data_IF_661401442068
#
_entry.id   IF_661401442068
#
_cell.length_a   1.000
_cell.length_b   1.000
_cell.length_c   1.000
_cell.angle_alpha   90.00
_cell.angle_beta   90.00
_cell.angle_gamma   90.00
#
_symmetry.space_group_name_H-M   'P 1'
#
loop_
_entity.id
_entity.type
_entity.pdbx_description
1 polymer ?
#
# COMPACT_ATOMS: atom_id res chain seq x y z
N UNK A 1 -7.39 -2.01 -11.53
CA UNK A 1 -7.55 -2.75 -13.00
C UNK A 1 -6.95 -3.78 -13.04
N UNK A 2 -8.27 -5.09 -13.86
CA UNK A 2 -8.03 -6.60 -14.00
C UNK A 2 -7.55 -6.52 -15.47
N UNK A 3 -6.52 -6.75 -15.73
CA UNK A 3 -6.05 -7.26 -16.75
C UNK A 3 -6.64 -8.76 -17.44
N UNK A 4 -7.02 -9.17 -18.61
CA UNK A 4 -6.88 -10.79 -18.90
C UNK A 4 -6.62 -10.87 -20.51
N UNK A 5 -6.02 -12.11 -20.71
CA UNK A 5 -5.90 -12.42 -22.56
C UNK A 5 -7.54 -12.49 -22.87
N UNK A 6 -8.68 -12.99 -22.16
CA UNK A 6 -9.68 -13.37 -23.28
C UNK A 6 -10.56 -11.90 -22.79
N UNK A 7 -10.57 -10.74 -21.74
CA UNK A 7 -11.63 -9.81 -21.70
C UNK A 7 -11.09 -8.87 -21.72
N UNK A 8 -9.69 -8.58 -21.91
CA UNK A 8 -8.77 -7.19 -22.04
C UNK A 8 -8.94 -6.89 -20.22
N UNK A 9 -9.23 -5.52 -20.63
CA UNK A 9 -9.17 -4.37 -19.40
C UNK A 9 -10.27 -3.86 -18.56
N UNK A 10 -10.31 -4.14 -17.29
CA UNK A 10 -11.61 -4.13 -16.62
C UNK A 10 -10.73 -3.38 -15.30
N UNK A 11 -12.04 -1.85 -15.55
CA UNK A 11 -11.93 -1.27 -13.81
C UNK A 11 -12.79 -2.31 -13.22
N UNK A 12 -12.27 -2.17 -11.70
CA UNK A 12 -12.55 -2.76 -11.01
C UNK A 12 -13.16 -1.83 -9.29
N UNK A 13 -12.82 -0.86 -9.67
CA UNK A 13 -12.88 0.24 -8.37
C UNK A 13 -11.97 1.26 -8.60
N UNK A 14 -12.14 2.01 -7.31
CA UNK A 14 -11.13 3.20 -7.35
C UNK A 14 -11.09 3.86 -5.32
N UNK A 15 -10.43 4.45 -4.89
CA UNK A 15 -10.53 4.91 -4.03
C UNK A 15 -10.06 6.43 -3.44
N UNK A 16 -10.49 7.36 -2.50
CA UNK A 16 -9.57 8.70 -2.05
C UNK A 16 -8.07 8.07 -1.75
N UNK A 17 -8.01 7.75 -1.12
CA UNK A 17 -6.72 7.00 -0.47
C UNK A 17 -5.53 7.03 -0.76
N UNK A 18 -4.73 8.04 -1.30
CA UNK A 18 -3.48 7.46 -1.92
C UNK A 18 -2.46 8.57 -1.99
N UNK A 19 -1.79 8.63 -3.11
CA UNK A 19 -0.33 9.77 -3.17
C UNK A 19 -0.71 10.80 -2.80
N UNK A 20 -1.91 11.42 -3.25
CA UNK A 20 -2.54 13.15 -2.82
C UNK A 20 -2.91 12.78 -1.54
N UNK A 21 -3.31 11.88 -0.61
CA UNK A 21 -3.37 12.13 0.63
C UNK A 21 -2.60 12.31 1.40
N UNK A 22 -1.06 10.83 1.07
CA UNK A 22 -0.18 11.07 1.53
C UNK A 22 0.54 12.41 1.89
N UNK A 23 0.65 13.09 0.67
CA UNK A 23 1.25 14.03 0.27
C UNK A 23 0.80 14.99 1.26
N UNK A 24 -0.74 15.04 1.24
CA UNK A 24 -1.13 16.54 1.82
C UNK A 24 -1.42 16.26 3.71
N UNK A 25 -1.42 15.17 4.41
CA UNK A 25 -1.08 14.98 5.51
C UNK A 25 0.20 15.43 5.95
N UNK A 26 0.97 14.60 4.68
CA UNK A 26 2.53 15.07 5.25
C UNK A 26 2.98 16.60 5.19
N UNK A 27 2.69 17.15 4.49
CA UNK A 27 3.00 18.78 4.71
C UNK A 27 2.24 19.15 6.35
N UNK A 28 0.80 19.00 5.88
CA UNK A 28 -0.05 19.66 7.56
C UNK A 28 0.10 19.00 9.01
N UNK A 29 0.82 17.64 9.05
CA UNK A 29 1.18 17.42 10.14
C UNK A 29 2.81 17.58 10.04
N UNK A 30 3.95 17.13 9.27
CA UNK A 30 5.18 17.11 9.46
C UNK A 30 5.66 17.92 9.11
N UNK A 31 5.48 19.09 8.36
CA UNK A 31 5.83 20.19 7.16
C UNK A 31 6.49 19.23 6.50
N UNK A 32 6.98 18.44 5.60
CA UNK A 32 7.18 17.53 4.62
C UNK A 32 6.43 17.78 3.28
N UNK A 33 7.24 18.19 2.52
CA UNK A 33 6.79 18.29 0.90
C UNK A 33 7.25 17.75 -0.15
N UNK A 34 8.71 16.66 0.34
CA UNK A 34 9.31 16.33 -0.19
C UNK A 34 8.88 14.86 -0.01
N UNK A 35 8.25 14.23 -0.65
CA UNK A 35 8.15 12.53 -0.80
C UNK A 35 8.94 11.54 -0.36
N UNK A 36 10.68 11.98 -1.15
CA UNK A 36 11.68 10.99 -1.09
C UNK A 36 12.35 11.29 0.34
N UNK A 37 12.15 13.09 1.02
CA UNK A 37 12.63 13.15 2.21
C UNK A 37 11.87 12.31 3.30
N UNK A 38 10.25 12.29 2.96
CA UNK A 38 9.12 11.47 3.33
C UNK A 38 9.23 10.04 3.28
N UNK A 39 9.84 9.17 2.51
CA UNK A 39 10.26 7.98 2.76
C UNK A 39 11.50 7.72 3.03
N UNK A 40 12.26 8.37 3.44
CA UNK A 40 13.56 7.92 3.95
C UNK A 40 13.37 8.37 6.14
N UNK A 41 12.42 9.35 5.97
CA UNK A 41 11.81 9.63 7.29
C UNK A 41 11.14 8.64 7.92
N UNK A 42 10.52 7.59 7.28
CA UNK A 42 9.02 6.72 7.58
C UNK A 42 10.44 5.30 7.58
N UNK A 43 11.84 5.07 6.92
CA UNK A 43 12.29 4.09 6.79
C UNK A 43 12.96 4.05 8.39
N UNK A 44 13.05 5.24 8.97
CA UNK A 44 13.76 5.22 10.53
C UNK A 44 12.29 5.19 11.49
N UNK A 45 11.22 5.47 11.41
CA UNK A 45 10.12 5.06 12.43
C UNK A 45 9.56 3.88 12.66
N UNK A 46 8.75 3.65 13.30
CA UNK A 46 7.97 2.70 13.80
C UNK A 46 6.50 2.93 14.10
N UNK A 47 6.12 2.84 12.94
CA UNK A 47 4.55 2.21 12.77
C UNK A 47 3.21 2.12 14.28
N UNK A 48 3.71 1.46 15.31
CA UNK A 48 3.37 0.80 15.90
C UNK A 48 3.39 2.39 17.71
N UNK A 49 3.87 2.74 16.81
CA UNK A 49 3.81 4.29 18.00
C UNK A 49 2.99 5.08 17.74
N UNK A 50 2.34 5.11 16.43
CA UNK A 50 0.94 5.92 16.09
C UNK A 50 -0.43 4.98 15.92
N UNK A 51 -0.15 3.39 15.15
CA UNK A 51 -1.13 2.88 14.68
C UNK A 51 -1.12 1.74 16.06
N UNK A 52 -2.34 1.73 16.79
CA UNK A 52 -3.14 0.55 16.86
C UNK A 52 -3.18 -0.38 16.76
N UNK A 53 -2.66 -2.12 16.85
CA UNK A 53 -2.17 -3.22 16.50
C UNK A 53 -3.45 -4.20 17.01
N UNK A 54 -3.73 -4.87 16.26
CA UNK A 54 -4.54 -6.53 17.21
C UNK A 54 -3.98 -7.03 18.45
N UNK A 55 -2.51 -6.90 18.50
CA UNK A 55 -1.81 -7.56 19.54
C UNK A 55 -1.92 -5.96 20.81
N UNK A 56 -2.25 -4.89 20.59
CA UNK A 56 -2.38 -3.68 21.70
C UNK A 56 -4.15 -4.14 21.88
N UNK A 57 -5.49 -4.81 21.08
CA UNK A 57 -6.58 -4.82 21.87
C UNK A 57 -7.33 -6.30 21.79
N UNK A 58 -6.01 -7.20 21.90
CA UNK A 58 -5.92 -9.05 21.95
C UNK A 58 -5.46 -9.40 23.07
N UNK A 59 -6.00 -9.90 23.91
CA UNK A 59 -5.00 -10.66 25.15
C UNK A 59 -4.66 -11.93 24.39
N UNK A 60 -5.13 -13.02 23.65
CA UNK A 60 -5.24 -13.83 23.14
C UNK A 60 -4.60 -13.76 21.46
N UNK A 61 -3.89 -15.02 20.89
CA UNK A 61 -3.62 -14.89 19.96
C UNK A 61 -4.52 -15.65 18.79
N UNK A 62 -4.98 -14.77 18.02
CA UNK A 62 -6.47 -15.46 17.35
C UNK A 62 -5.57 -16.25 15.97
N UNK A 63 -5.99 -17.24 15.65
CA UNK A 63 -5.55 -17.86 14.75
C UNK A 63 -6.09 -17.13 13.26
N UNK A 64 -5.01 -17.10 12.36
CA UNK A 64 -5.30 -16.39 11.15
C UNK A 64 -5.11 -14.77 11.01
N UNK A 65 -5.21 -14.38 12.57
CA UNK A 65 -4.76 -12.77 12.54
C UNK A 65 -3.75 -11.90 13.29
N UNK A 66 -2.70 -11.89 12.51
CA UNK A 66 -1.26 -11.49 13.00
C UNK A 66 -1.27 -10.35 14.06
N UNK A 67 -0.78 -10.29 14.87
CA UNK A 67 -0.96 -9.66 16.01
C UNK A 67 -0.21 -8.60 15.03
N UNK A 68 0.97 -8.41 14.65
CA UNK A 68 1.64 -6.82 14.14
C UNK A 68 0.52 -5.99 13.35
N UNK A 69 -0.58 -6.89 12.69
CA UNK A 69 -1.71 -6.10 11.88
C UNK A 69 -2.39 -4.76 12.43
N UNK A 70 -2.79 -3.97 11.92
CA UNK A 70 -3.28 -2.77 12.37
C UNK A 70 -4.68 -3.10 12.30
N UNK A 71 -5.32 -2.66 13.42
CA UNK A 71 -6.71 -2.59 13.80
C UNK A 71 -6.84 -1.54 14.01
N UNK A 72 -6.27 -0.08 14.29
CA UNK A 72 -6.90 1.22 13.39
C UNK A 72 -5.76 2.10 13.07
N UNK A 73 -5.13 2.51 11.75
CA UNK A 73 -4.54 3.42 11.82
C UNK A 73 -4.19 4.74 11.83
N UNK A 74 -3.44 5.35 13.07
CA UNK A 74 -3.14 6.57 13.90
C UNK A 74 -4.65 6.45 14.99
N UNK A 75 -4.69 5.07 15.33
CA UNK A 75 -5.48 4.58 16.53
C UNK A 75 -5.30 5.11 17.83
N UNK A 76 -3.88 5.05 17.96
CA UNK A 76 -3.42 5.23 19.15
C UNK A 76 -1.78 5.80 19.23
N UNK A 77 -1.54 6.90 18.82
CA UNK A 77 -0.65 7.84 18.87
C UNK A 77 0.46 7.75 20.06
N UNK A 78 1.17 7.50 20.54
CA UNK A 78 1.80 7.55 21.65
C UNK A 78 2.34 9.07 22.00
N UNK A 79 2.30 9.32 23.62
CA UNK A 79 3.14 10.42 23.69
C UNK A 79 4.97 11.08 23.16
N UNK A 80 5.20 9.91 23.09
CA UNK A 80 6.95 9.84 22.74
C UNK A 80 6.70 9.25 21.51
N UNK A 81 5.73 9.22 20.21
CA UNK A 81 5.99 9.43 18.41
C UNK A 81 6.58 10.31 18.17
N UNK A 82 7.81 9.85 17.42
CA UNK A 82 8.52 11.16 16.49
C UNK A 82 7.81 11.14 15.16
N UNK A 83 8.45 12.14 13.95
CA UNK A 83 8.19 12.81 13.23
C UNK A 83 7.92 11.57 12.28
N UNK A 84 9.32 10.93 12.51
CA UNK A 84 9.42 9.64 11.81
C UNK A 84 8.65 8.20 12.33
N UNK A 85 7.76 7.83 12.73
CA UNK A 85 7.36 7.17 13.67
C UNK A 85 5.75 7.74 12.53
N UNK A 86 5.65 9.08 12.89
CA UNK A 86 4.17 9.89 12.23
C UNK A 86 4.72 9.41 10.43
N UNK A 87 5.45 9.22 10.04
CA UNK A 87 5.68 9.43 8.77
C UNK A 87 5.41 7.74 8.38
N UNK A 88 5.77 6.66 8.80
CA UNK A 88 5.89 5.47 8.75
C UNK A 88 4.74 5.17 8.89
N UNK A 89 3.52 5.55 9.93
CA UNK A 89 1.83 5.60 10.14
C UNK A 89 1.55 5.96 8.92
N UNK A 90 1.91 7.17 8.51
CA UNK A 90 1.34 7.58 6.71
C UNK A 90 1.39 6.59 6.22
N UNK A 91 2.78 6.29 5.47
CA UNK A 91 2.74 5.08 4.65
C UNK A 91 1.91 4.22 4.98
N UNK A 92 2.44 3.33 5.76
CA UNK A 92 1.74 2.20 6.16
C UNK A 92 -0.14 2.61 6.35
N UNK A 93 -0.47 3.27 6.39
CA UNK A 93 -2.27 3.46 5.93
C UNK A 93 -2.51 3.75 4.70
N UNK A 94 -1.59 3.77 3.71
CA UNK A 94 -1.59 4.45 2.33
C UNK A 94 -1.71 2.60 1.57
N UNK A 95 -0.31 1.89 2.11
CA UNK A 95 -0.01 1.06 1.56
C UNK A 95 -1.09 -0.13 2.27
N UNK A 96 -1.26 -0.54 3.18
CA UNK A 96 -2.46 -1.27 3.51
C UNK A 96 -4.11 -1.05 3.06
N UNK A 97 -3.87 -0.07 3.09
CA UNK A 97 -5.70 0.29 1.90
C UNK A 97 -5.33 -0.34 0.65
N UNK A 98 -4.10 0.24 0.43
CA UNK A 98 -4.21 -0.77 -1.26
C UNK A 98 -4.01 -2.05 -1.59
N UNK A 99 -3.11 -2.90 -0.27
CA UNK A 99 -3.28 -4.14 0.05
C UNK A 99 -4.53 -4.81 0.19
N UNK A 100 -5.32 -4.22 1.27
CA UNK A 100 -6.29 -5.06 1.62
C UNK A 100 -7.49 -4.41 0.66
N UNK A 101 -7.70 -3.50 0.11
CA UNK A 101 -8.60 -3.15 -1.17
C UNK A 101 -8.74 -3.99 -2.08
N UNK A 102 -6.70 -4.18 -2.68
CA UNK A 102 -6.86 -5.23 -3.63
C UNK A 102 -7.17 -6.79 -3.61
N UNK A 103 -7.08 -7.16 -2.11
CA UNK A 103 -7.43 -8.34 -1.76
C UNK A 103 -8.86 -8.85 -1.72
N UNK A 104 -9.26 -7.49 -1.17
CA UNK A 104 -11.19 -7.86 -1.30
C UNK A 104 -11.59 -7.53 -2.85
N UNK A 105 -10.65 -7.28 -3.71
CA UNK A 105 -11.34 -7.00 -4.99
C UNK A 105 -11.39 -7.89 -6.28
N UNK A 106 -10.24 -8.94 -5.52
CA UNK A 106 -9.86 -9.82 -5.98
C UNK A 106 -10.51 -10.81 -5.48
N UNK A 107 -11.21 -11.02 -4.25
CA UNK A 107 -11.90 -12.34 -3.32
C UNK A 107 -12.51 -13.26 -4.10
N UNK A 108 -13.37 -12.78 -5.28
CA UNK A 108 -14.12 -13.63 -6.10
C UNK A 108 -13.78 -14.20 -7.43
N UNK A 109 -12.17 -13.48 -7.86
CA UNK A 109 -11.37 -13.99 -8.73
C UNK A 109 -10.77 -15.22 -8.78
N UNK A 110 -10.07 -15.78 -10.01
CA UNK A 110 -9.12 -17.11 -10.04
C UNK A 110 -7.59 -16.12 -9.95
N UNK A 111 -7.74 -14.49 -10.18
CA UNK A 111 -6.49 -13.93 -10.26
C UNK A 111 -5.69 -13.87 -8.87
N UNK A 112 -4.79 -14.32 -8.73
CA UNK A 112 -3.75 -14.12 -7.10
C UNK A 112 -2.80 -13.39 -7.70
N UNK A 113 -2.67 -12.55 -8.45
CA UNK A 113 -1.35 -11.31 -8.87
C UNK A 113 -1.82 -10.31 -8.96
N UNK A 114 -1.19 -9.09 -7.95
CA UNK A 114 -1.53 -7.96 -8.02
C UNK A 114 -0.13 -7.28 -8.23
N UNK A 115 -0.37 -6.39 -9.53
CA UNK A 115 0.83 -5.37 -9.94
C UNK A 115 0.69 -4.24 -9.44
N UNK A 116 1.60 -3.98 -8.68
CA UNK A 116 1.88 -2.28 -7.94
C UNK A 116 2.51 -1.47 -8.96
N UNK A 117 1.74 -0.59 -9.49
CA UNK A 117 2.69 0.53 -10.53
C UNK A 117 2.07 1.98 -10.13
N UNK A 118 3.37 2.87 -9.92
CA UNK A 118 2.98 4.11 -9.81
C UNK A 118 4.61 4.40 -9.17
N UNK A 119 4.42 5.94 -8.61
CA UNK A 119 5.39 7.00 -7.94
C UNK A 119 5.60 5.66 -6.83
N UNK A 120 4.43 6.41 -5.96
CA UNK A 120 4.47 5.40 -4.53
C UNK A 120 4.97 4.16 -4.43
N UNK A 121 4.34 3.22 -5.41
CA UNK A 121 5.49 1.52 -5.33
C UNK A 121 6.96 1.75 -5.70
N UNK A 122 7.80 2.76 -6.15
CA UNK A 122 9.21 2.50 -6.11
C UNK A 122 9.55 2.98 -4.94
N UNK A 123 8.77 3.67 -3.87
CA UNK A 123 9.18 4.30 -2.93
C UNK A 123 9.45 2.88 -1.41
N UNK A 124 10.92 2.99 -1.02
CA UNK A 124 11.43 2.11 -0.05
C UNK A 124 9.85 1.29 0.61
N UNK A 125 9.62 2.14 1.15
CA UNK A 125 8.39 1.35 2.78
C UNK A 125 7.14 0.78 1.47
N UNK A 126 7.11 1.44 0.35
CA UNK A 126 6.24 0.32 -0.38
C UNK A 126 7.16 -1.15 -0.19
N UNK A 127 8.16 -1.77 -0.43
CA UNK A 127 8.63 -2.86 -1.09
C UNK A 127 8.46 -3.20 0.88
N UNK A 128 9.03 -2.61 1.98
CA UNK A 128 8.88 -3.34 3.14
C UNK A 128 7.60 -3.76 3.69
N UNK A 129 6.57 -2.93 3.04
CA UNK A 129 4.83 -3.35 3.13
C UNK A 129 4.24 -4.51 2.37
N UNK A 130 4.90 -4.34 1.69
CA UNK A 130 4.17 -5.61 0.43
C UNK A 130 4.72 -6.87 0.55
N UNK A 131 6.52 -6.75 1.33
CA UNK A 131 7.02 -7.90 1.49
C UNK A 131 6.37 -8.56 2.71
N UNK A 132 5.56 -7.76 3.86
CA UNK A 132 5.16 -8.36 5.05
C UNK A 132 3.50 -9.13 4.31
N UNK A 133 2.97 -8.37 3.40
CA UNK A 133 1.11 -8.37 3.39
C UNK A 133 2.30 -10.20 2.51
N UNK A 134 3.04 -10.25 1.66
CA UNK A 134 3.43 -11.31 0.90
C UNK A 134 3.87 -12.46 1.84
N UNK A 135 4.82 -12.40 2.97
CA UNK A 135 4.74 -13.10 3.90
C UNK A 135 3.09 -13.95 4.57
N UNK A 136 2.18 -12.99 4.72
CA UNK A 136 1.24 -13.34 5.07
C UNK A 136 0.00 -13.93 3.87
N UNK A 137 0.32 -14.36 2.71
CA UNK A 137 -0.02 -15.12 1.51
C UNK A 137 -1.53 -15.60 2.27
N UNK A 138 -1.36 -16.49 3.37
CA UNK A 138 -2.44 -17.40 3.75
C UNK A 138 -3.64 -16.85 4.49
N UNK A 139 -3.24 -15.12 4.66
CA UNK A 139 -4.48 -14.30 5.08
C UNK A 139 -4.88 -13.53 3.90
N UNK A 140 -4.44 -12.95 3.06
CA UNK A 140 -4.74 -12.62 1.96
C UNK A 140 -4.95 -12.68 0.87
N UNK A 141 -4.46 -14.30 0.45
CA UNK A 141 -4.68 -14.96 -1.18
C UNK A 141 -4.30 -14.39 -2.27
N UNK A 142 -3.53 -13.97 -2.08
CA UNK A 142 -2.67 -13.07 -3.31
C UNK A 142 -1.68 -12.90 -2.81
N UNK A 143 -0.59 -12.31 -4.42
CA UNK A 143 0.98 -11.88 -3.85
C UNK A 143 1.20 -10.81 -4.81
N UNK A 144 1.81 -9.89 -4.24
CA UNK A 144 1.70 -8.33 -4.38
C UNK A 144 3.02 -8.63 -5.04
N UNK A 145 3.45 -7.78 -6.77
CA UNK A 145 4.48 -7.51 -7.03
C UNK A 145 4.51 -6.50 -7.60
N UNK A 146 5.41 -5.65 -7.12
CA UNK A 146 6.26 -4.21 -7.61
C UNK A 146 7.36 -4.26 -8.55
N UNK A 147 7.48 -4.23 -10.22
CA UNK A 147 8.24 -4.74 -11.38
C UNK A 147 9.37 -3.35 -11.28
N UNK A 148 10.10 -4.06 -11.68
CA UNK A 148 11.09 -2.74 -11.64
C UNK A 148 10.84 -1.45 -12.33
N UNK A 149 11.21 -0.33 -11.99
CA UNK A 149 10.45 1.25 -12.73
C UNK A 149 9.40 0.98 -12.58
N UNK A 150 8.55 0.92 -11.65
CA UNK A 150 7.41 0.62 -11.13
C UNK A 150 6.44 2.12 -11.56
N UNK A 151 7.11 3.30 -11.18
CA UNK A 151 6.78 4.68 -11.90
C UNK A 151 6.45 4.64 -13.58
N UNK A 152 7.35 4.23 -14.50
CA UNK A 152 7.21 4.22 -15.93
C UNK A 152 6.07 3.01 -16.88
N UNK A 153 5.32 2.27 -15.93
CA UNK A 153 5.02 1.34 -16.58
C UNK A 153 3.61 1.70 -16.92
N UNK A 154 3.17 3.02 -16.78
CA UNK A 154 2.21 3.67 -17.80
C UNK A 154 2.57 3.86 -19.35
N UNK A 155 3.96 4.78 -19.27
CA UNK A 155 4.60 5.31 -20.48
C UNK A 155 5.03 3.97 -21.34
N UNK A 156 5.92 2.96 -20.81
CA UNK A 156 5.86 1.77 -21.08
C UNK A 156 4.73 0.94 -21.92
N UNK A 157 3.58 0.88 -21.04
CA UNK A 157 2.64 0.30 -21.35
C UNK A 157 1.75 0.79 -22.88
N UNK A 158 1.91 2.58 -22.60
CA UNK A 158 1.46 3.45 -23.69
C UNK A 158 2.43 3.03 -24.87
N UNK A 159 3.55 2.55 -25.06
CA UNK A 159 4.10 2.63 -25.81
C UNK A 159 4.32 1.67 -26.82
N UNK A 160 3.59 1.04 -25.57
CA UNK A 160 3.53 -1.17 -26.00
C UNK A 160 2.48 -1.32 -26.31
N UNK A 161 1.25 -0.43 -26.28
CA UNK A 161 0.11 -0.29 -27.22
C UNK A 161 -0.34 -0.28 -28.61
N UNK A 162 -0.75 -1.32 -29.24
CA UNK A 162 -1.07 -1.18 -30.94
C UNK A 162 -1.95 0.15 -31.19
N UNK A 163 -1.69 1.38 -32.08
CA UNK A 163 -2.29 2.23 -31.82
C UNK A 163 -4.31 1.72 -31.92
N UNK A 164 -5.03 1.92 -31.71
CA UNK A 164 -6.48 1.76 -32.06
C UNK A 164 -6.92 1.94 -33.24
N UNK A 165 -7.47 1.57 -34.09
CA UNK A 165 -7.67 1.54 -35.27
C UNK A 165 -8.56 2.73 -35.82
N UNK A 166 -8.28 3.70 -36.23
CA UNK A 166 -8.97 4.93 -36.98
C UNK A 166 -10.04 4.44 -37.65
N UNK A 167 -11.09 5.33 -36.49
CA UNK A 167 -12.51 4.88 -37.35
C UNK A 167 -12.92 5.76 -38.33
#
# INVERSE_FOLDING_TARGET
IRASKTNGFRHRGGRGVGGGTLAGMAERFLGVTDIFALSEMALRGNKAMADLRIADVQEEDVPGLAADLTAANFGRIKSGASDADLAAALFNMIYENVGVMASLALSQDTTRNVVLTSSLASLAPAAKTFDIFNQMHDVFGIDYIIPPHPSFATAVGALLCEPLPEN
#
